data_IF_096408037302
#
_entry.id   IF_096408037302
#
_cell.length_a   1.000
_cell.length_b   1.000
_cell.length_c   1.000
_cell.angle_alpha   90.00
_cell.angle_beta   90.00
_cell.angle_gamma   90.00
#
_symmetry.space_group_name_H-M   'P 1'
#
loop_
_entity.id
_entity.type
_entity.pdbx_description
1 polymer ?
#
# COMPACT_ATOMS: atom_id res chain seq x y z
N UNK A 1 17.78 -21.93 4.46
CA UNK A 1 16.85 -20.63 4.14
C UNK A 1 17.25 -19.61 5.37
N UNK A 2 17.76 -18.35 4.89
CA UNK A 2 18.19 -17.36 6.01
C UNK A 2 16.81 -16.97 6.68
N UNK A 3 16.79 -16.70 8.21
CA UNK A 3 15.41 -16.00 8.35
C UNK A 3 15.22 -15.14 8.61
N UNK A 4 15.81 -14.29 7.30
CA UNK A 4 15.27 -13.13 6.86
C UNK A 4 13.88 -13.59 5.33
N UNK A 5 14.54 -14.73 4.60
CA UNK A 5 14.03 -15.55 3.52
C UNK A 5 12.33 -15.75 4.43
N UNK A 6 12.69 -17.17 5.62
CA UNK A 6 11.61 -17.28 6.36
C UNK A 6 10.67 -16.19 6.62
N UNK A 7 10.96 -14.80 7.08
CA UNK A 7 10.47 -13.77 7.20
C UNK A 7 9.48 -13.04 6.23
N UNK A 8 9.97 -13.29 5.18
CA UNK A 8 9.46 -12.34 3.74
C UNK A 8 8.43 -13.50 3.55
N UNK A 9 8.58 -14.64 3.14
CA UNK A 9 7.56 -15.81 2.77
C UNK A 9 6.13 -15.47 4.11
N UNK A 10 6.34 -15.28 4.86
CA UNK A 10 5.64 -15.36 6.29
C UNK A 10 4.60 -13.98 5.39
N UNK A 11 5.29 -13.11 5.85
CA UNK A 11 4.53 -11.84 5.58
C UNK A 11 3.96 -11.85 4.42
N UNK A 12 4.68 -12.58 3.27
CA UNK A 12 3.81 -12.34 2.03
C UNK A 12 2.54 -13.22 2.20
N UNK A 13 3.30 -14.39 2.64
CA UNK A 13 1.33 -15.26 2.72
C UNK A 13 0.57 -14.70 3.41
N UNK A 14 0.55 -13.66 4.75
CA UNK A 14 -0.35 -12.94 5.57
C UNK A 14 -0.89 -11.85 4.44
N UNK A 15 -0.12 -11.04 3.85
CA UNK A 15 -0.16 -10.11 2.92
C UNK A 15 -1.35 -10.46 1.98
N UNK A 16 -1.19 -11.66 1.52
CA UNK A 16 -2.04 -12.08 0.37
C UNK A 16 -3.42 -12.70 0.97
N UNK A 17 -3.34 -13.35 1.89
CA UNK A 17 -4.28 -14.05 2.42
C UNK A 17 -5.48 -12.91 3.40
N UNK A 18 -4.65 -11.49 3.67
CA UNK A 18 -5.32 -10.75 4.24
C UNK A 18 -6.10 -10.04 2.94
N UNK A 19 -5.48 -9.77 1.85
CA UNK A 19 -6.01 -8.86 0.88
C UNK A 19 -6.98 -9.77 0.18
N UNK A 20 -6.98 -11.40 0.31
CA UNK A 20 -7.81 -11.67 -0.33
C UNK A 20 -9.57 -11.71 0.36
N UNK A 21 -8.70 -11.96 1.71
CA UNK A 21 -10.28 -11.43 2.57
C UNK A 21 -10.60 -10.56 3.08
N UNK A 22 -10.12 -8.87 2.55
CA UNK A 22 -11.01 -7.93 2.09
C UNK A 22 -11.90 -8.14 0.48
N UNK A 23 -11.78 -9.07 -0.11
CA UNK A 23 -12.27 -8.94 -1.43
C UNK A 23 -13.98 -10.16 -0.86
N UNK A 24 -13.69 -10.97 -0.29
CA UNK A 24 -14.04 -11.72 0.48
C UNK A 24 -15.18 -11.75 1.57
N UNK A 25 -14.73 -10.99 1.99
CA UNK A 25 -15.81 -9.88 3.09
C UNK A 25 -16.80 -9.25 3.01
N UNK A 26 -17.66 -9.91 2.82
CA UNK A 26 -19.51 -9.36 2.99
C UNK A 26 -19.82 -8.17 3.39
N UNK A 27 -19.00 -8.07 4.88
CA UNK A 27 -19.49 -6.47 5.58
C UNK A 27 -18.21 -5.81 5.11
N UNK A 28 -18.44 -4.13 4.90
CA UNK A 28 -17.31 -3.69 4.78
C UNK A 28 -16.76 -3.02 5.92
N UNK A 29 -17.11 -2.86 7.09
CA UNK A 29 -16.15 -3.09 8.33
C UNK A 29 -15.32 -4.10 8.54
N UNK A 30 -15.63 -5.01 7.80
CA UNK A 30 -14.91 -6.42 8.44
C UNK A 30 -13.28 -6.18 7.22
N UNK A 31 -13.93 -5.72 5.54
CA UNK A 31 -13.13 -5.48 4.61
C UNK A 31 -11.84 -4.47 4.98
N UNK A 32 -12.21 -2.86 5.79
CA UNK A 32 -11.54 -2.83 6.18
C UNK A 32 -10.62 -3.40 7.50
N UNK A 33 -10.73 -3.77 8.06
CA UNK A 33 -10.24 -4.20 9.14
C UNK A 33 -9.14 -5.36 8.67
N UNK A 34 -9.68 -6.36 7.63
CA UNK A 34 -8.51 -6.89 6.58
C UNK A 34 -7.39 -5.53 5.63
N UNK A 35 -7.77 -5.06 5.38
CA UNK A 35 -7.50 -3.63 4.59
C UNK A 35 -6.07 -3.12 5.66
N UNK A 36 -6.42 -2.78 6.88
CA UNK A 36 -5.50 -2.68 7.76
C UNK A 36 -4.62 -3.17 7.88
N UNK A 37 -4.92 -5.05 8.13
CA UNK A 37 -4.27 -6.08 8.20
C UNK A 37 -2.87 -5.98 6.62
N UNK A 38 -3.13 -5.53 5.63
CA UNK A 38 -2.51 -5.58 4.65
C UNK A 38 -1.35 -4.58 4.79
N UNK A 39 -1.79 -3.72 5.47
CA UNK A 39 -0.89 -2.25 5.71
C UNK A 39 0.34 -2.65 6.55
N UNK A 40 -0.34 -3.40 7.64
CA UNK A 40 0.80 -3.91 8.23
C UNK A 40 1.75 -4.74 8.00
N UNK A 41 1.57 -6.17 7.02
CA UNK A 41 2.39 -6.73 6.28
C UNK A 41 2.78 -6.11 5.16
N UNK A 42 2.83 -5.43 5.15
CA UNK A 42 3.18 -4.60 3.64
C UNK A 42 4.63 -3.63 4.72
N UNK A 43 4.32 -2.45 5.33
CA UNK A 43 5.22 -2.13 6.81
C UNK A 43 6.16 -3.26 7.17
N UNK A 44 5.65 -4.29 7.63
CA UNK A 44 7.00 -5.53 7.62
C UNK A 44 7.64 -5.65 6.66
N UNK A 45 7.42 -5.73 5.55
CA UNK A 45 7.78 -6.21 4.21
C UNK A 45 8.91 -5.01 4.28
N UNK A 46 9.01 -3.14 4.38
CA UNK A 46 9.88 -2.35 4.74
C UNK A 46 10.65 -2.34 5.39
N UNK A 47 10.39 -3.17 6.66
CA UNK A 47 11.35 -3.60 7.42
C UNK A 47 12.81 -4.24 7.09
N UNK A 48 12.03 -5.41 6.14
CA UNK A 48 12.76 -6.57 5.74
C UNK A 48 14.02 -5.95 4.43
N UNK A 49 13.05 -4.62 3.81
CA UNK A 49 14.22 -3.89 2.69
C UNK A 49 15.48 -2.97 3.54
N UNK A 50 15.08 -2.70 4.50
CA UNK A 50 15.76 -1.67 5.50
C UNK A 50 14.84 -0.50 5.06
N UNK A 51 14.34 -0.45 4.67
CA UNK A 51 13.07 0.87 4.79
C UNK A 51 12.59 1.53 5.92
N UNK A 52 13.57 1.73 7.07
CA UNK A 52 12.33 1.69 8.21
C UNK A 52 11.18 3.38 8.31
N UNK A 53 12.18 4.05 7.40
CA UNK A 53 11.45 5.23 7.69
C UNK A 53 9.69 5.41 6.78
N UNK A 54 9.78 4.28 5.47
CA UNK A 54 8.93 4.42 5.14
C UNK A 54 8.11 3.59 5.64
N UNK A 55 8.32 2.11 6.87
CA UNK A 55 7.44 1.19 7.30
C UNK A 55 6.72 2.23 8.36
N UNK A 56 7.64 3.24 8.95
CA UNK A 56 7.04 4.33 10.12
C UNK A 56 5.73 4.87 9.59
N UNK A 57 5.86 5.51 8.53
CA UNK A 57 4.88 6.46 7.70
C UNK A 57 4.05 6.10 6.81
N UNK A 58 3.96 4.43 6.61
CA UNK A 58 3.31 3.35 5.97
C UNK A 58 2.10 3.23 7.38
N UNK A 59 2.83 2.80 8.82
CA UNK A 59 1.76 2.53 9.69
C UNK A 59 1.07 3.83 10.34
N UNK A 60 2.02 4.69 10.44
CA UNK A 60 0.78 6.46 10.79
C UNK A 60 0.33 6.77 9.94
N UNK A 61 0.58 6.95 8.99
CA UNK A 61 -1.04 7.63 7.70
C UNK A 61 -1.58 6.33 7.10
N UNK A 62 -1.00 5.36 6.59
CA UNK A 62 -2.21 5.02 5.56
C UNK A 62 -2.97 3.34 7.10
N UNK A 63 -2.24 2.99 7.87
CA UNK A 63 -3.05 1.94 8.90
C UNK A 63 -3.99 3.15 9.71
N UNK A 64 -3.07 4.03 10.57
CA UNK A 64 -3.39 4.95 11.53
C UNK A 64 -4.56 6.02 10.91
N UNK A 65 -4.12 7.43 10.02
CA UNK A 65 -5.19 8.30 9.87
C UNK A 65 -6.07 7.70 8.78
N UNK A 66 -5.48 7.14 7.37
CA UNK A 66 -6.64 6.87 6.29
C UNK A 66 -7.47 6.01 6.72
N UNK A 67 -7.27 5.18 7.30
CA UNK A 67 -8.20 3.44 7.22
C UNK A 67 -8.81 4.02 8.58
N UNK A 68 -8.48 4.55 9.61
CA UNK A 68 -9.33 4.69 10.37
C UNK A 68 -10.36 6.02 10.00
N UNK A 69 -10.18 6.44 9.56
CA UNK A 69 -11.01 8.18 8.99
C UNK A 69 -12.34 7.19 7.83
N UNK A 70 -11.59 6.25 7.26
CA UNK A 70 -12.50 5.37 6.23
C UNK A 70 -13.31 4.46 6.63
N UNK A 71 -12.43 4.11 8.35
CA UNK A 71 -13.62 2.94 8.63
C UNK A 71 -14.71 4.10 9.78
N UNK A 72 -14.37 4.92 9.87
CA UNK A 72 -15.50 6.00 10.49
C UNK A 72 -16.72 6.60 9.80
N UNK A 73 -16.09 6.90 8.08
CA UNK A 73 -16.95 7.36 7.02
C UNK A 73 -17.98 5.89 6.79
N UNK A 74 -17.43 4.85 6.74
CA UNK A 74 -18.14 3.39 6.34
C UNK A 74 -18.99 3.24 7.42
N UNK A 75 -18.86 3.31 8.53
CA UNK A 75 -19.77 2.89 9.64
C UNK A 75 -21.20 4.08 9.90
N UNK A 76 -20.62 5.24 9.57
CA UNK A 76 -21.74 6.68 9.12
C UNK A 76 -22.88 6.77 8.01
N UNK A 77 -22.21 5.48 6.98
CA UNK A 77 -22.74 5.84 5.91
C UNK A 77 -23.42 4.45 5.94
N UNK A 78 -25.04 4.33 5.98
CA UNK A 78 -25.78 3.25 5.93
C UNK A 78 -25.72 2.49 4.41
N UNK A 79 -24.80 1.63 4.54
CA UNK A 79 -24.63 0.90 3.11
C UNK A 79 -25.99 0.06 3.21
N UNK A 80 -27.05 0.19 2.92
CA UNK A 80 -28.17 -0.84 2.49
C UNK A 80 -27.64 -1.56 1.60
N UNK A 81 -27.80 -3.15 1.50
CA UNK A 81 -27.58 -3.76 1.01
C UNK A 81 -28.66 -4.14 -0.58
N UNK A 82 -28.37 -3.13 -1.66
CA UNK A 82 -29.28 -2.95 -2.63
C UNK A 82 -28.70 -4.62 -3.14
N UNK A 83 -29.78 -5.24 -3.84
CA UNK A 83 -29.48 -6.40 -4.34
C UNK A 83 -28.58 -6.14 -5.77
N UNK A 84 -27.47 -6.45 -5.68
CA UNK A 84 -26.31 -6.59 -6.64
C UNK A 84 -26.99 -7.19 -8.00
N UNK A 85 -27.15 -6.58 -8.89
CA UNK A 85 -28.12 -7.29 -10.20
C UNK A 85 -26.89 -8.38 -10.14
N UNK A 86 -27.60 -9.05 -10.73
CA UNK A 86 -26.19 -10.81 -10.88
C UNK A 86 -25.76 -10.58 -11.86
N UNK A 87 -24.53 -10.28 -11.90
CA UNK A 87 -23.27 -10.25 -12.63
C UNK A 87 -23.26 -10.89 -13.65
N UNK A 88 -23.10 -11.25 -14.83
CA UNK A 88 -23.37 -12.00 -15.94
C UNK A 88 -22.13 -12.90 -16.09
N UNK A 89 -22.02 -14.18 -16.09
CA UNK A 89 -21.17 -14.77 -16.14
C UNK A 89 -19.55 -14.13 -16.96
N UNK A 90 -20.07 -13.73 -17.98
CA UNK A 90 -19.32 -13.20 -18.86
C UNK A 90 -18.50 -12.03 -18.21
N UNK A 91 -19.05 -10.79 -17.72
CA UNK A 91 -18.46 -10.12 -16.81
C UNK A 91 -17.14 -11.18 -15.97
N UNK A 92 -17.46 -12.00 -15.25
CA UNK A 92 -16.92 -13.07 -14.49
C UNK A 92 -15.49 -13.24 -15.13
N UNK A 93 -15.93 -13.75 -16.61
CA UNK A 93 -14.79 -14.44 -17.34
C UNK A 93 -13.75 -13.42 -17.67
N UNK A 94 -13.68 -12.63 -18.34
CA UNK A 94 -13.44 -11.08 -18.70
C UNK A 94 -12.55 -10.61 -17.78
N UNK A 95 -13.07 -10.46 -16.39
CA UNK A 95 -12.39 -10.03 -14.92
C UNK A 95 -10.93 -11.17 -14.58
N UNK A 96 -11.50 -12.21 -14.91
CA UNK A 96 -10.35 -13.72 -14.65
C UNK A 96 -9.26 -13.47 -15.73
N UNK A 97 -9.84 -13.32 -17.02
CA UNK A 97 -9.05 -13.02 -18.16
C UNK A 97 -7.72 -11.85 -18.23
N UNK A 98 -8.81 -11.09 -17.45
CA UNK A 98 -8.08 -9.53 -17.22
C UNK A 98 -6.34 -9.75 -16.32
N UNK A 99 -7.26 -10.12 -15.13
CA UNK A 99 -6.51 -10.35 -13.94
C UNK A 99 -5.20 -11.63 -14.30
N UNK A 100 -5.53 -12.38 -14.72
CA UNK A 100 -4.37 -13.87 -14.98
C UNK A 100 -3.45 -12.94 -16.11
N UNK A 101 -4.09 -12.68 -17.45
CA UNK A 101 -2.76 -11.32 -17.94
C UNK A 101 -2.05 -10.49 -17.46
N UNK A 102 -2.57 -9.89 -16.76
CA UNK A 102 -1.58 -9.34 -16.04
C UNK A 102 -1.10 -9.83 -15.13
N UNK A 103 -1.55 -10.26 -14.16
CA UNK A 103 -0.48 -11.31 -13.29
C UNK A 103 0.85 -12.03 -14.29
N UNK A 104 0.31 -12.68 -15.50
CA UNK A 104 1.64 -13.51 -16.55
C UNK A 104 2.52 -12.44 -16.74
N UNK A 105 2.15 -10.70 -17.24
CA UNK A 105 2.85 -9.99 -17.49
C UNK A 105 3.91 -9.29 -16.47
N UNK A 106 3.35 -9.23 -15.11
CA UNK A 106 4.11 -9.11 -14.34
C UNK A 106 5.25 -10.10 -13.82
N UNK A 107 4.91 -11.30 -13.92
CA UNK A 107 5.83 -12.53 -13.84
C UNK A 107 6.66 -12.29 -14.51
N UNK A 108 6.55 -11.96 -15.96
CA UNK A 108 7.50 -11.75 -17.13
C UNK A 108 8.43 -11.07 -17.04
N UNK A 109 8.15 -9.77 -16.11
CA UNK A 109 8.98 -8.82 -16.18
C UNK A 109 10.00 -9.24 -15.14
N UNK A 110 9.53 -9.84 -14.20
CA UNK A 110 10.14 -10.21 -12.89
C UNK A 110 11.59 -10.93 -13.67
N UNK A 111 11.33 -12.05 -14.32
CA UNK A 111 11.85 -12.91 -14.74
C UNK A 111 12.91 -12.16 -15.70
N UNK A 112 12.54 -11.40 -16.30
CA UNK A 112 13.39 -10.62 -17.40
C UNK A 112 14.78 -9.62 -16.43
N UNK A 113 13.94 -8.90 -15.63
CA UNK A 113 14.97 -8.40 -14.64
C UNK A 113 16.01 -8.86 -13.62
N UNK A 114 15.36 -10.11 -13.18
CA UNK A 114 16.56 -10.92 -12.80
C UNK A 114 17.77 -11.48 -13.47
N UNK A 115 17.52 -11.64 -14.69
CA UNK A 115 18.34 -12.01 -15.28
C UNK A 115 19.65 -10.64 -15.65
N UNK A 116 19.02 -9.54 -15.72
CA UNK A 116 19.84 -8.27 -15.89
C UNK A 116 20.53 -7.72 -14.44
N UNK A 117 20.58 -8.47 -13.52
CA UNK A 117 21.33 -8.55 -11.87
C UNK A 117 22.42 -8.81 -11.68
N UNK A 118 23.12 -9.46 -13.48
CA UNK A 118 25.14 -8.97 -12.87
C UNK A 118 25.36 -7.82 -13.09
N UNK A 119 25.07 -6.52 -12.93
CA UNK A 119 25.15 -5.67 -12.86
C UNK A 119 25.70 -5.15 -11.46
N UNK A 120 26.41 -5.47 -10.59
CA UNK A 120 26.43 -5.28 -9.06
C UNK A 120 26.05 -4.10 -9.15
N UNK A 121 24.67 -3.21 -8.85
CA UNK A 121 24.43 -2.20 -8.40
C UNK A 121 24.68 -2.35 -6.58
N UNK A 122 25.55 -1.67 -6.15
CA UNK A 122 26.34 -1.65 -5.35
C UNK A 122 25.34 -0.73 -4.52
N UNK A 123 24.49 -1.32 -3.52
CA UNK A 123 23.53 -0.44 -2.57
C UNK A 123 24.71 -0.49 -1.81
N UNK A 124 24.96 0.29 -1.53
CA UNK A 124 26.10 0.83 -0.78
C UNK A 124 25.41 0.47 0.69
N UNK A 125 25.61 -0.32 1.40
CA UNK A 125 25.07 -0.66 3.09
C UNK A 125 24.05 0.05 3.59
N UNK A 126 23.08 -0.03 3.26
CA UNK A 126 21.52 -0.14 4.41
C UNK A 126 21.10 1.06 5.22
N UNK A 127 21.92 2.34 4.42
CA UNK A 127 22.02 3.70 5.40
C UNK A 127 21.03 4.18 4.59
N UNK A 128 20.44 4.19 3.30
CA UNK A 128 19.21 5.19 2.31
C UNK A 128 18.21 5.04 3.23
N UNK A 129 17.62 3.83 4.00
CA UNK A 129 16.74 3.77 4.22
C UNK A 129 15.92 4.36 5.62
N UNK A 130 17.11 5.18 6.06
CA UNK A 130 17.55 5.67 7.31
C UNK A 130 16.52 7.13 7.26
N UNK A 131 16.24 7.51 8.31
CA UNK A 131 15.00 8.78 8.22
C UNK A 131 16.58 10.29 7.92
N UNK A 132 17.76 10.35 8.54
CA UNK A 132 18.87 10.97 8.45
C UNK A 132 19.29 11.26 6.86
N UNK A 133 19.93 10.26 6.48
CA UNK A 133 20.15 10.43 4.86
C UNK A 133 18.59 11.21 4.27
N UNK A 134 17.55 10.48 3.91
CA UNK A 134 16.25 10.87 3.84
C UNK A 134 15.81 12.42 3.68
N UNK A 135 16.07 12.48 5.37
CA UNK A 135 16.04 14.25 5.65
C UNK A 135 16.96 14.55 4.84
N UNK A 136 18.45 14.88 5.09
CA UNK A 136 19.57 15.55 4.11
C UNK A 136 18.94 15.72 2.33
N UNK A 137 18.43 14.07 1.81
CA UNK A 137 18.19 14.86 0.24
C UNK A 137 16.93 15.70 -0.03
N UNK A 138 15.49 15.65 1.13
CA UNK A 138 15.08 16.25 1.25
C UNK A 138 15.12 17.95 0.97
N UNK A 139 16.43 18.20 1.74
CA UNK A 139 16.46 19.84 2.65
C UNK A 139 18.03 20.31 1.60
N UNK A 140 18.44 19.22 0.17
CA UNK A 140 19.61 19.82 0.00
C UNK A 140 18.93 19.46 -1.52
N UNK A 141 18.95 18.43 -2.13
CA UNK A 141 18.65 17.96 -3.23
C UNK A 141 16.76 18.23 -3.62
N UNK A 142 16.07 17.93 -2.77
CA UNK A 142 14.67 18.13 -3.46
C UNK A 142 14.03 19.21 -2.43
N UNK A 143 14.61 19.79 -2.27
CA UNK A 143 14.08 21.40 -1.43
C UNK A 143 12.56 21.97 -2.28
N UNK A 144 12.65 22.15 -3.44
CA UNK A 144 11.80 22.73 -4.40
C UNK A 144 10.61 21.68 -4.08
N UNK A 145 10.33 20.72 -4.83
CA UNK A 145 9.27 19.54 -4.46
C UNK A 145 8.86 19.46 -3.24
N UNK A 146 9.57 19.16 -2.16
CA UNK A 146 9.16 19.47 -0.48
C UNK A 146 8.41 20.87 -0.39
N UNK A 147 8.86 22.00 -1.30
CA UNK A 147 7.85 22.97 -0.85
C UNK A 147 6.83 22.93 -1.45
N UNK A 148 6.65 22.69 -2.68
CA UNK A 148 5.53 22.19 -3.32
C UNK A 148 4.66 21.61 -2.62
N UNK A 149 4.83 20.57 -2.00
CA UNK A 149 3.92 18.97 -1.02
C UNK A 149 3.76 19.91 0.13
N UNK A 150 4.11 20.91 0.70
CA UNK A 150 3.77 21.60 1.62
C UNK A 150 2.87 22.54 1.52
N UNK A 151 3.02 23.30 0.36
CA UNK A 151 1.67 24.12 -0.46
C UNK A 151 0.61 23.05 -0.75
N UNK A 152 0.42 22.11 -0.90
CA UNK A 152 -0.51 21.29 -1.31
C UNK A 152 -1.12 20.72 -0.20
N UNK A 153 -0.42 20.24 1.00
CA UNK A 153 -0.74 20.03 2.06
C UNK A 153 -1.63 20.60 2.56
N UNK A 154 -1.05 22.66 2.96
CA UNK A 154 -1.91 23.36 3.24
C UNK A 154 -3.05 23.67 2.65
N UNK A 155 -3.32 23.47 1.56
CA UNK A 155 -4.25 23.74 0.19
C UNK A 155 -5.32 22.64 0.75
N UNK A 156 -4.79 21.52 1.25
CA UNK A 156 -5.60 20.04 1.15
C UNK A 156 -6.64 20.54 2.80
N UNK A 157 -5.84 20.87 3.67
CA UNK A 157 -6.14 21.23 5.28
C UNK A 157 -7.04 21.91 5.35
N UNK A 158 -7.31 23.58 4.39
CA UNK A 158 -8.08 24.33 4.18
C UNK A 158 -9.41 23.94 3.59
N UNK A 159 -9.13 23.49 2.30
CA UNK A 159 -9.87 22.48 1.33
C UNK A 159 -10.96 21.70 2.58
N UNK A 160 -10.85 21.01 3.39
CA UNK A 160 -11.48 20.16 4.16
C UNK A 160 -12.27 20.54 5.37
N UNK A 161 -10.73 22.10 5.95
CA UNK A 161 -12.36 22.80 7.08
C UNK A 161 -13.19 23.84 5.99
N UNK A 162 -13.27 24.04 5.17
CA UNK A 162 -14.06 24.75 4.22
C UNK A 162 -15.27 23.65 3.75
N UNK A 163 -15.36 22.32 3.21
CA UNK A 163 -15.98 21.56 2.75
C UNK A 163 -17.25 20.95 4.57
N UNK A 164 -16.69 20.86 5.62
CA UNK A 164 -16.59 20.38 6.75
C UNK A 164 -17.36 21.40 7.54
N UNK A 165 -17.49 23.35 7.45
CA UNK A 165 -17.86 23.79 7.38
C UNK A 165 -19.63 24.27 6.77
N UNK A 166 -20.57 23.50 7.85
CA UNK A 166 -22.24 24.09 7.34
C UNK A 166 -22.50 25.35 7.91
#
# INVERSE_FOLDING_TARGET
MSIIQILFFALSAFAIGSAIMVLVSKNPIHSVLWLILVFFAISGHYILLNAQFLAIVNIIVYAGAIMVLFLFVIMLINVKKDSEPQKQFLVKLLGVLAGGSFLTLLVALVKQTAQIQGRNLLMKDGVFGLIHPLGKALFTDYVVPFEISSILFLSAMVGAVIIGKK
#
